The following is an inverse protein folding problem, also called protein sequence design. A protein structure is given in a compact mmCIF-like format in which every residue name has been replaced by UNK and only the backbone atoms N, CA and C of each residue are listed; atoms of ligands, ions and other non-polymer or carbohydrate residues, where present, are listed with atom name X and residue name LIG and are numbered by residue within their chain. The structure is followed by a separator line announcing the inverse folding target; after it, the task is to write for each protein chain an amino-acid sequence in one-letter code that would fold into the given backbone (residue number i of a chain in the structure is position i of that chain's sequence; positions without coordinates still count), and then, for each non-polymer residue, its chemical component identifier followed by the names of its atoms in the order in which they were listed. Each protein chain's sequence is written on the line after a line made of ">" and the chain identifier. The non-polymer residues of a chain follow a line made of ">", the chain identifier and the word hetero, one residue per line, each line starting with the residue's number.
data_IF_443727558784
#
_entry.id   IF_443727558784
#
_cell.length_a   1.000
_cell.length_b   1.000
_cell.length_c   1.000
_cell.angle_alpha   90.00
_cell.angle_beta   90.00
_cell.angle_gamma   90.00
#
_symmetry.space_group_name_H-M   'P 1'
#
loop_
_entity.id
_entity.type
_entity.pdbx_description
1 polymer ?
#
# COMPACT_ATOMS: atom_id res chain seq x y z
N UNK A 1 -18.90 -28.85 -12.54
CA UNK A 1 -18.77 -27.47 -13.18
C UNK A 1 -18.63 -26.25 -12.21
N UNK A 2 -18.11 -25.44 -12.96
CA UNK A 2 -17.48 -24.18 -12.45
C UNK A 2 -19.77 -23.41 -12.00
N UNK A 3 -19.78 -23.04 -10.94
CA UNK A 3 -20.99 -22.15 -10.66
C UNK A 3 -20.52 -20.71 -10.12
N UNK A 4 -21.64 -20.20 -10.35
CA UNK A 4 -21.49 -18.59 -9.80
C UNK A 4 -21.78 -18.54 -8.37
N UNK A 5 -21.05 -18.00 -7.69
CA UNK A 5 -21.48 -17.65 -6.48
C UNK A 5 -21.70 -16.19 -5.75
N UNK A 6 -22.25 -15.60 -5.79
CA UNK A 6 -22.61 -14.78 -4.60
C UNK A 6 -21.84 -14.58 -3.18
N UNK A 7 -20.80 -13.91 -2.85
CA UNK A 7 -20.47 -13.70 -1.36
C UNK A 7 -20.36 -11.99 -0.68
N UNK A 8 -21.16 -12.01 -0.37
CA UNK A 8 -21.64 -11.23 0.55
C UNK A 8 -20.92 -11.30 2.47
N UNK A 9 -20.05 -10.03 2.42
CA UNK A 9 -19.06 -10.11 3.40
C UNK A 9 -19.67 -8.62 4.79
N UNK A 10 -20.21 -9.11 5.88
CA UNK A 10 -20.72 -8.32 6.67
C UNK A 10 -20.34 -8.25 7.70
N UNK A 11 -20.50 -7.17 8.66
CA UNK A 11 -19.69 -6.58 10.23
C UNK A 11 -21.25 -7.10 11.20
N UNK A 12 -20.77 -7.67 11.87
CA UNK A 12 -21.57 -8.69 12.91
C UNK A 12 -22.74 -10.07 13.06
N UNK A 13 -23.21 -9.62 13.73
CA UNK A 13 -24.34 -10.69 13.23
C UNK A 13 -25.43 -10.47 12.24
N UNK A 14 -25.47 -9.59 12.27
CA UNK A 14 -26.97 -8.90 11.72
C UNK A 14 -27.15 -9.04 10.30
N UNK A 15 -28.08 -9.83 9.81
CA UNK A 15 -28.68 -10.74 8.64
C UNK A 15 -28.76 -9.16 7.79
N UNK A 16 -29.09 -8.28 8.63
CA UNK A 16 -30.18 -7.04 7.56
C UNK A 16 -29.07 -5.89 7.43
N UNK A 17 -27.75 -6.38 8.06
CA UNK A 17 -26.64 -5.48 7.84
C UNK A 17 -26.57 -4.83 6.43
N UNK A 18 -26.19 -4.02 5.79
CA UNK A 18 -25.41 -3.95 4.52
C UNK A 18 -24.44 -4.12 4.74
N UNK A 19 -24.16 -4.84 3.65
CA UNK A 19 -22.68 -5.98 3.30
C UNK A 19 -21.99 -4.63 2.89
N UNK A 20 -20.56 -5.13 3.67
CA UNK A 20 -18.97 -4.41 3.90
C UNK A 20 -18.59 -4.52 2.26
N UNK A 21 -18.94 -6.00 1.85
CA UNK A 21 -18.27 -6.16 0.22
C UNK A 21 -19.47 -7.23 -0.42
N UNK A 22 -19.69 -6.96 -1.43
CA UNK A 22 -20.31 -8.40 -2.82
C UNK A 22 -19.47 -8.52 -3.40
N UNK A 23 -19.03 -9.77 -3.57
CA UNK A 23 -18.29 -10.33 -4.54
C UNK A 23 -19.04 -11.50 -5.25
N UNK A 24 -19.03 -11.18 -6.99
CA UNK A 24 -19.74 -12.06 -7.43
C UNK A 24 -18.50 -13.56 -8.58
N UNK A 25 -18.48 -14.74 -8.53
CA UNK A 25 -17.22 -15.38 -8.84
C UNK A 25 -17.26 -16.06 -9.08
N UNK A 26 -16.79 -17.18 -9.87
CA UNK A 26 -16.98 -18.23 -10.71
C UNK A 26 -16.18 -19.21 -10.53
N UNK A 27 -16.74 -20.73 -9.64
CA UNK A 27 -15.79 -21.34 -8.93
C UNK A 27 -16.39 -22.67 -8.79
N UNK A 28 -15.83 -23.84 -9.14
CA UNK A 28 -16.34 -25.20 -8.90
C UNK A 28 -16.86 -26.01 -7.40
N UNK A 29 -16.34 -24.83 -6.53
CA UNK A 29 -16.75 -25.43 -5.07
C UNK A 29 -16.19 -24.39 -4.31
N UNK A 30 -17.27 -23.97 -3.25
CA UNK A 30 -17.55 -22.80 -2.40
C UNK A 30 -16.16 -22.73 -1.52
N UNK A 31 -14.78 -23.45 -1.21
CA UNK A 31 -13.76 -22.99 -0.96
C UNK A 31 -13.17 -22.52 -1.81
N UNK A 32 -13.33 -22.97 -3.13
CA UNK A 32 -12.17 -22.03 -4.16
C UNK A 32 -12.85 -20.71 -4.31
N UNK A 33 -14.28 -20.71 -4.33
CA UNK A 33 -14.69 -19.06 -4.25
C UNK A 33 -14.17 -18.46 -3.18
N UNK A 34 -14.36 -18.44 -1.94
CA UNK A 34 -13.97 -18.00 -0.93
C UNK A 34 -12.00 -17.44 -0.67
N UNK A 35 -11.59 -18.73 -1.50
CA UNK A 35 -9.75 -18.75 -1.93
C UNK A 35 -9.69 -17.25 -2.95
N UNK A 36 -10.80 -17.18 -4.31
CA UNK A 36 -11.38 -16.22 -4.81
C UNK A 36 -11.50 -14.83 -4.46
N UNK A 37 -11.94 -14.28 -3.69
CA UNK A 37 -12.93 -13.89 -2.39
C UNK A 37 -11.30 -12.87 -1.55
N UNK A 38 -10.75 -13.90 -0.87
CA UNK A 38 -9.65 -13.54 -0.20
C UNK A 38 -8.63 -12.95 -1.01
N UNK A 39 -7.88 -13.48 -2.80
CA UNK A 39 -7.00 -12.80 -3.00
C UNK A 39 -7.25 -11.46 -3.42
N UNK A 40 -8.74 -11.52 -3.88
CA UNK A 40 -9.25 -10.04 -4.54
C UNK A 40 -9.44 -8.96 -2.79
N UNK A 41 -9.23 -9.61 -2.07
CA UNK A 41 -9.19 -8.55 -0.75
C UNK A 41 -8.15 -8.70 -0.42
N UNK A 42 -6.46 -8.90 -0.82
CA UNK A 42 -5.25 -8.35 -0.54
C UNK A 42 -4.43 -7.82 -1.59
N UNK A 43 -5.76 -7.81 -2.94
CA UNK A 43 -5.01 -7.34 -3.82
C UNK A 43 -5.71 -5.71 -3.89
N UNK A 44 -6.78 -5.78 -2.92
CA UNK A 44 -7.30 -4.16 -2.92
C UNK A 44 -7.28 -3.46 -1.75
N UNK A 45 -6.14 -4.28 -0.17
CA UNK A 45 -5.56 -3.73 0.56
C UNK A 45 -4.06 -3.20 0.41
N UNK A 46 -3.36 -4.15 -0.86
CA UNK A 46 -1.90 -4.07 -1.11
C UNK A 46 -2.00 -1.94 -1.19
N UNK A 47 -1.34 -0.95 -0.63
CA UNK A 47 -0.74 0.20 -1.44
C UNK A 47 -0.31 0.07 -2.94
N UNK A 48 -0.99 0.54 -3.82
CA UNK A 48 -1.41 1.02 -5.05
C UNK A 48 -0.07 1.23 -5.38
N UNK A 49 0.98 0.38 -6.25
CA UNK A 49 2.61 0.34 -6.82
C UNK A 49 2.87 1.38 -7.12
N UNK A 50 1.81 2.11 -7.88
CA UNK A 50 1.96 3.23 -8.55
C UNK A 50 2.14 4.89 -8.01
N UNK A 51 1.45 4.30 -6.32
CA UNK A 51 1.63 5.95 -5.21
C UNK A 51 3.40 5.83 -5.12
N UNK A 52 3.85 4.67 -4.53
CA UNK A 52 5.21 4.70 -4.36
C UNK A 52 6.39 4.95 -5.63
N UNK A 53 5.79 4.83 -6.37
CA UNK A 53 6.69 5.50 -7.86
C UNK A 53 6.57 6.78 -7.91
N UNK A 54 5.96 7.87 -7.72
CA UNK A 54 5.97 9.17 -7.81
C UNK A 54 6.52 10.02 -7.02
N UNK A 55 7.33 9.80 -6.07
CA UNK A 55 7.80 11.05 -5.21
C UNK A 55 9.65 10.66 -5.09
N UNK A 56 10.15 10.79 -6.63
CA UNK A 56 11.50 10.47 -6.79
C UNK A 56 11.88 11.71 -7.73
N UNK A 57 11.56 13.13 -7.26
CA UNK A 57 12.09 14.39 -7.87
C UNK A 57 13.68 14.19 -7.88
N UNK A 58 14.16 14.65 -9.54
CA UNK A 58 15.18 14.27 -9.80
C UNK A 58 15.49 16.10 -9.49
N UNK A 59 16.47 16.07 -8.20
CA UNK A 59 17.42 17.22 -7.49
C UNK A 59 18.34 17.79 -8.71
N UNK A 60 18.10 18.67 -9.65
CA UNK A 60 18.97 18.97 -10.38
C UNK A 60 20.04 20.40 -9.69
N UNK A 61 20.88 19.25 -8.94
CA UNK A 61 22.01 20.19 -8.81
C UNK A 61 22.36 20.83 -10.12
N UNK A 62 22.83 22.32 -10.28
CA UNK A 62 23.15 23.05 -11.02
C UNK A 62 24.32 22.87 -10.55
N UNK A 63 25.44 22.65 -11.79
CA UNK A 63 26.58 22.41 -11.61
C UNK A 63 27.93 23.35 -11.76
N UNK A 64 27.47 24.54 -10.55
CA UNK A 64 28.02 25.71 -10.49
C UNK A 64 28.31 25.38 -9.25
N UNK A 65 28.12 25.05 -8.30
CA UNK A 65 28.70 24.80 -6.75
C UNK A 65 29.83 24.28 -6.17
N UNK A 66 30.57 23.61 -6.62
CA UNK A 66 31.99 22.55 -7.00
C UNK A 66 32.89 23.72 -6.12
N UNK A 67 33.08 24.95 -7.18
CA UNK A 67 34.08 25.56 -7.56
C UNK A 67 34.46 26.52 -6.12
N UNK A 68 33.67 26.59 -5.04
CA UNK A 68 34.81 27.50 -4.01
C UNK A 68 33.74 27.34 -2.34
N UNK A 69 35.03 26.27 -2.10
CA UNK A 69 35.32 25.59 -0.98
C UNK A 69 35.38 26.86 0.15
N UNK A 70 35.09 25.99 1.35
CA UNK A 70 35.55 26.66 2.54
C UNK A 70 34.34 25.58 3.50
N UNK A 71 34.38 24.07 4.37
CA UNK A 71 34.17 24.05 5.15
C UNK A 71 34.67 23.71 6.30
N UNK A 72 34.41 25.40 7.22
CA UNK A 72 34.58 26.02 8.08
C UNK A 72 33.84 25.13 9.34
N UNK A 73 34.39 24.11 9.65
CA UNK A 73 33.83 23.43 10.92
C UNK A 73 34.14 24.53 12.22
N UNK A 74 32.78 24.90 12.26
CA UNK A 74 32.81 25.96 13.74
C UNK A 74 31.94 25.07 14.74
N UNK A 75 32.34 24.18 15.89
CA UNK A 75 31.11 23.80 16.88
C UNK A 75 32.45 23.52 17.51
N UNK A 76 32.76 24.66 18.67
CA UNK A 76 32.93 24.70 20.01
C UNK A 76 31.54 24.06 20.59
N UNK A 77 31.41 23.70 22.22
CA UNK A 77 32.30 23.51 22.98
C UNK A 77 31.46 22.44 24.06
N UNK A 78 32.01 21.91 24.87
CA UNK A 78 32.33 22.15 26.80
C UNK A 78 33.00 20.94 26.89
N UNK A 79 33.25 21.30 28.47
CA UNK A 79 34.14 20.73 29.73
C UNK A 79 33.72 19.70 29.92
N UNK A 80 34.66 18.84 30.68
CA UNK A 80 34.24 17.35 30.85
C UNK A 80 35.61 16.25 31.28
N UNK A 81 36.67 16.86 32.21
CA UNK A 81 37.46 15.92 33.75
C UNK A 81 39.20 15.66 32.86
#
# INVERSE_FOLDING_TARGET
>A
MPTQWVIEVRLGERADARPLRRAVVTAATELDALRLVLAQAEDEAAPSRDELEMDGQEEVFSHEEVALGRVEHHSGEDDGR
#
